data_IF_380160157871
#
_entry.id   IF_380160157871
#
_cell.length_a   1.000
_cell.length_b   1.000
_cell.length_c   1.000
_cell.angle_alpha   90.00
_cell.angle_beta   90.00
_cell.angle_gamma   90.00
#
_symmetry.space_group_name_H-M   'P 1'
#
loop_
_entity.id
_entity.type
_entity.pdbx_description
1 polymer ?
#
# COMPACT_ATOMS: atom_id res chain seq x y z
N UNK A 1 0.17 -18.65 -10.39
CA UNK A 1 0.10 -17.35 -10.70
C UNK A 1 -0.60 -16.47 -10.09
N UNK A 2 -0.79 -15.80 -9.10
CA UNK A 2 -2.13 -14.86 -8.48
C UNK A 2 -1.81 -14.22 -9.69
N UNK A 3 -3.55 -13.85 -10.17
CA UNK A 3 -4.29 -13.40 -11.28
C UNK A 3 -3.83 -12.08 -11.21
N UNK A 4 -2.65 -11.36 -11.88
CA UNK A 4 -2.04 -10.00 -12.21
C UNK A 4 -3.17 -8.88 -12.00
N UNK A 5 -4.13 -9.12 -12.83
CA UNK A 5 -5.24 -8.46 -13.53
C UNK A 5 -6.00 -7.86 -11.55
N UNK A 6 -6.49 -8.76 -10.96
CA UNK A 6 -6.67 -8.30 -9.35
C UNK A 6 -6.08 -7.36 -8.39
N UNK A 7 -3.91 -7.85 -8.63
CA UNK A 7 -3.69 -7.29 -8.07
C UNK A 7 -3.72 -5.59 -8.68
N UNK A 8 -3.61 -5.35 -9.84
CA UNK A 8 -3.78 -4.03 -10.15
C UNK A 8 -4.62 -3.57 -9.85
N UNK A 9 -6.31 -4.08 -9.91
CA UNK A 9 -7.49 -3.96 -9.85
C UNK A 9 -7.17 -2.85 -8.01
N UNK A 10 -7.00 -3.80 -7.32
CA UNK A 10 -6.87 -3.64 -5.44
C UNK A 10 -5.69 -2.07 -5.39
N UNK A 11 -4.74 -2.16 -6.27
CA UNK A 11 -3.71 -1.17 -6.47
C UNK A 11 -3.96 0.28 -7.22
N UNK A 12 -4.82 0.15 -7.82
CA UNK A 12 -5.48 1.30 -8.58
C UNK A 12 -6.45 1.69 -7.67
N UNK A 13 -7.58 0.92 -6.94
CA UNK A 13 -8.21 1.78 -6.32
C UNK A 13 -7.71 2.17 -4.81
N UNK A 14 -6.43 1.56 -4.57
CA UNK A 14 -5.76 1.83 -2.86
C UNK A 14 -5.47 3.97 -3.74
N UNK A 15 -4.97 3.92 -5.42
CA UNK A 15 -4.17 4.91 -5.76
C UNK A 15 -5.63 6.29 -5.79
N UNK A 16 -6.88 5.20 -6.00
CA UNK A 16 -7.88 6.32 -6.48
C UNK A 16 -8.24 6.64 -4.81
N UNK A 17 -8.49 6.09 -3.99
CA UNK A 17 -8.92 6.38 -2.85
C UNK A 17 -8.29 7.70 -1.93
N UNK A 18 -6.77 6.99 -2.16
CA UNK A 18 -5.22 8.11 -1.25
C UNK A 18 -5.13 9.39 -2.19
N UNK A 19 -5.54 9.30 -3.43
CA UNK A 19 -5.97 10.84 -4.28
C UNK A 19 -7.05 12.03 -4.05
N UNK A 20 -8.25 10.82 -3.87
CA UNK A 20 -9.48 11.80 -3.18
C UNK A 20 -9.56 12.33 -1.84
N UNK A 21 -8.63 11.25 -0.88
CA UNK A 21 -8.20 11.53 0.68
C UNK A 21 -7.55 12.79 0.64
N UNK A 22 -6.30 12.88 -0.94
CA UNK A 22 -5.39 14.38 -0.38
C UNK A 22 -6.36 15.15 -1.16
N UNK A 23 -7.20 15.15 -2.16
CA UNK A 23 -7.60 15.92 -2.28
C UNK A 23 -8.82 16.82 -1.17
N UNK A 24 -9.87 16.03 -0.33
CA UNK A 24 -10.22 16.34 0.34
C UNK A 24 -9.71 17.31 1.77
N UNK A 25 -8.52 16.68 2.37
CA UNK A 25 -7.70 16.86 3.13
C UNK A 25 -6.82 18.30 2.66
N UNK A 26 -6.30 18.49 1.85
CA UNK A 26 -5.78 19.89 1.33
C UNK A 26 -6.39 20.68 0.36
N UNK A 27 -7.60 20.36 0.14
CA UNK A 27 -8.30 21.26 -0.94
C UNK A 27 -9.94 21.65 -0.66
N UNK A 28 -10.32 20.27 0.59
CA UNK A 28 -11.95 20.83 1.07
C UNK A 28 -12.73 19.76 -0.16
N UNK A 29 -12.34 19.16 -1.68
CA UNK A 29 -12.68 18.80 -2.05
C UNK A 29 -13.66 17.58 -2.11
N UNK A 30 -14.81 18.24 -2.56
CA UNK A 30 -15.98 16.87 -2.52
C UNK A 30 -16.09 16.15 -3.82
N UNK A 31 -16.74 14.85 -3.25
CA UNK A 31 -16.83 13.65 -4.61
C UNK A 31 -17.64 14.90 -5.84
N UNK A 32 -18.54 15.78 -5.64
CA UNK A 32 -18.80 16.71 -6.44
C UNK A 32 -17.97 17.45 -7.30
N UNK A 33 -17.22 18.33 -6.69
CA UNK A 33 -16.05 18.95 -6.86
C UNK A 33 -14.65 18.10 -7.62
N UNK A 34 -14.77 17.08 -7.08
CA UNK A 34 -13.45 16.65 -8.20
C UNK A 34 -14.08 16.26 -9.27
N UNK A 35 -15.42 15.70 -9.41
CA UNK A 35 -16.31 15.43 -10.79
C UNK A 35 -16.10 16.52 -11.58
N UNK A 36 -16.71 18.11 -11.33
CA UNK A 36 -16.48 19.09 -11.90
C UNK A 36 -14.62 19.24 -12.52
N UNK A 37 -14.01 19.18 -11.23
CA UNK A 37 -12.45 19.44 -12.06
C UNK A 37 -11.98 18.66 -12.55
N UNK A 38 -11.95 17.59 -12.61
CA UNK A 38 -11.52 16.42 -13.51
C UNK A 38 -12.11 15.97 -14.94
N UNK A 39 -13.91 16.24 -15.10
CA UNK A 39 -14.51 15.56 -16.17
C UNK A 39 -15.01 14.51 -15.67
N UNK A 40 -13.97 13.56 -14.89
CA UNK A 40 -14.77 12.35 -14.75
C UNK A 40 -16.14 12.39 -13.75
N UNK A 41 -16.69 11.34 -14.50
CA UNK A 41 -18.21 11.26 -13.11
C UNK A 41 -17.95 10.68 -11.78
N UNK A 42 -18.78 10.87 -10.98
CA UNK A 42 -18.76 9.96 -9.88
C UNK A 42 -19.00 8.69 -9.46
N UNK A 43 -19.85 8.30 -10.64
CA UNK A 43 -20.23 7.08 -11.11
C UNK A 43 -19.13 6.38 -11.10
N UNK A 44 -17.88 7.16 -12.23
CA UNK A 44 -16.98 6.42 -12.72
C UNK A 44 -15.37 6.12 -11.68
N UNK A 45 -15.69 7.27 -11.08
CA UNK A 45 -14.87 7.26 -10.02
C UNK A 45 -15.05 6.55 -8.73
N UNK A 46 -16.24 6.47 -8.59
CA UNK A 46 -16.84 4.81 -7.31
C UNK A 46 -16.61 3.80 -8.03
N UNK A 47 -16.82 3.66 -9.11
CA UNK A 47 -16.15 2.16 -9.77
C UNK A 47 -14.78 2.11 -9.63
N UNK A 48 -14.04 2.71 -9.89
CA UNK A 48 -12.53 2.87 -9.98
C UNK A 48 -11.85 2.57 -8.66
N UNK A 49 -12.59 3.05 -7.50
CA UNK A 49 -12.20 2.99 -5.98
C UNK A 49 -13.16 1.34 -5.50
N UNK A 50 -14.00 0.78 -5.97
CA UNK A 50 -14.32 -0.50 -5.74
C UNK A 50 -13.51 -1.47 -6.18
N UNK A 51 -12.94 -1.07 -7.34
CA UNK A 51 -11.88 -2.21 -8.25
C UNK A 51 -13.20 -3.35 -9.29
N UNK A 52 -14.28 -2.43 -9.24
CA UNK A 52 -15.40 -3.51 -10.01
C UNK A 52 -15.45 -2.73 -11.95
N UNK A 53 -14.28 -2.89 -12.02
CA UNK A 53 -14.20 -2.70 -13.82
C UNK A 53 -14.42 -4.07 -14.24
N UNK A 54 -14.60 -4.36 -15.45
CA UNK A 54 -15.01 -5.13 -16.30
C UNK A 54 -13.72 -5.44 -17.57
N UNK A 55 -13.45 -3.69 -17.73
CA UNK A 55 -12.26 -3.72 -18.56
C UNK A 55 -11.10 -2.52 -18.14
N UNK A 56 -10.37 -2.65 -18.41
CA UNK A 56 -9.08 -1.60 -18.30
C UNK A 56 -10.36 -0.33 -18.88
N UNK A 57 -9.74 0.76 -17.47
CA UNK A 57 -10.00 2.21 -17.54
C UNK A 57 -9.95 2.85 -18.33
N UNK A 58 -10.11 3.84 -19.11
CA UNK A 58 -10.00 4.28 -20.20
C UNK A 58 -8.82 5.40 -20.03
N UNK A 59 -8.10 5.48 -20.62
CA UNK A 59 -6.58 6.26 -20.46
C UNK A 59 -7.06 7.54 -20.72
N UNK A 60 -7.59 8.22 -21.66
CA UNK A 60 -8.21 9.73 -21.58
C UNK A 60 -8.70 9.66 -19.93
N UNK A 61 -9.82 9.37 -19.73
CA UNK A 61 -10.23 9.49 -18.09
C UNK A 61 -9.23 9.57 -16.84
N UNK A 62 -8.43 8.53 -17.11
CA UNK A 62 -7.06 8.57 -16.17
C UNK A 62 -6.40 9.41 -16.12
N UNK A 63 -5.97 9.99 -17.11
CA UNK A 63 -5.54 11.42 -17.57
C UNK A 63 -6.04 12.23 -16.85
N UNK A 64 -7.38 12.95 -17.36
CA UNK A 64 -8.16 13.74 -16.71
C UNK A 64 -8.26 13.91 -15.15
N UNK A 65 -8.27 12.60 -14.90
CA UNK A 65 -8.67 12.52 -13.33
C UNK A 65 -7.18 12.83 -12.97
N UNK A 66 -6.30 12.42 -13.27
CA UNK A 66 -5.10 13.02 -12.77
C UNK A 66 -4.22 14.11 -13.02
N UNK A 67 -4.31 15.07 -14.19
CA UNK A 67 -4.35 16.77 -14.28
C UNK A 67 -5.44 17.21 -13.32
N UNK A 68 -6.59 16.72 -13.80
CA UNK A 68 -7.47 17.34 -12.50
C UNK A 68 -7.49 17.37 -10.90
N UNK A 69 -6.62 16.66 -10.49
CA UNK A 69 -6.22 16.73 -9.56
C UNK A 69 -4.77 17.02 -9.13
N UNK A 70 -4.01 17.35 -10.29
CA UNK A 70 -2.62 17.58 -10.06
C UNK A 70 -1.51 16.66 -9.84
N UNK A 71 -1.87 15.22 -10.26
CA UNK A 71 -1.06 14.05 -10.39
C UNK A 71 -0.50 13.86 -11.27
N UNK A 72 0.82 13.61 -11.17
CA UNK A 72 1.52 12.96 -12.56
C UNK A 72 0.35 11.99 -12.77
N UNK A 73 -0.15 12.08 -14.35
CA UNK A 73 -0.67 10.77 -15.52
C UNK A 73 0.58 8.98 -15.35
N UNK A 74 1.15 9.44 -15.11
CA UNK A 74 2.54 8.26 -15.29
C UNK A 74 2.59 7.40 -13.88
N UNK A 75 2.33 8.08 -12.95
CA UNK A 75 2.06 7.41 -11.43
C UNK A 75 0.95 6.47 -11.62
N UNK A 76 -0.14 6.79 -12.00
CA UNK A 76 -1.51 6.38 -12.41
C UNK A 76 -1.43 4.76 -13.42
N UNK A 77 -0.40 5.13 -14.69
CA UNK A 77 -0.07 4.33 -15.63
C UNK A 77 0.67 3.02 -14.84
N UNK A 78 1.87 3.73 -14.07
CA UNK A 78 2.55 2.49 -13.30
C UNK A 78 1.60 1.58 -12.85
N UNK A 79 0.75 2.13 -12.09
CA UNK A 79 -0.03 1.31 -10.96
C UNK A 79 -0.83 0.55 -11.98
N UNK A 80 -1.17 0.56 -12.92
CA UNK A 80 -2.27 0.32 -14.15
C UNK A 80 -1.36 -0.82 -14.53
N UNK A 81 -0.23 -1.11 -15.28
CA UNK A 81 0.83 -1.49 -15.49
C UNK A 81 1.09 -1.68 -16.97
N UNK A 82 0.24 0.03 -17.33
CA UNK A 82 0.09 0.34 -18.44
C UNK A 82 1.55 1.07 -19.08
N UNK A 83 2.79 1.29 -18.29
CA UNK A 83 3.86 1.88 -18.66
C UNK A 83 5.04 0.86 -18.84
N UNK A 84 5.59 0.31 -19.36
CA UNK A 84 6.18 -0.88 -19.76
C UNK A 84 7.80 -0.35 -19.51
N UNK A 85 7.85 1.08 -19.32
CA UNK A 85 9.29 1.62 -19.15
C UNK A 85 9.31 2.27 -17.76
N UNK A 86 8.47 2.41 -17.14
CA UNK A 86 8.19 3.15 -15.51
C UNK A 86 9.00 2.08 -14.84
N UNK A 87 10.05 2.46 -13.77
CA UNK A 87 10.62 1.46 -13.00
C UNK A 87 9.35 1.36 -11.86
N UNK A 88 9.39 -0.10 -11.47
CA UNK A 88 8.11 -0.66 -10.77
C UNK A 88 8.46 0.58 -9.17
N UNK A 89 6.98 1.04 -8.98
CA UNK A 89 7.16 1.92 -8.17
C UNK A 89 7.35 1.49 -6.89
N UNK A 90 8.58 1.83 -5.88
CA UNK A 90 8.89 0.96 -4.97
C UNK A 90 7.93 1.23 -4.04
N UNK A 91 7.58 0.23 -4.01
CA UNK A 91 7.03 0.02 -2.03
C UNK A 91 7.51 0.74 -0.98
N UNK A 92 6.01 1.29 -0.66
CA UNK A 92 6.83 2.56 0.10
C UNK A 92 7.64 1.46 1.20
N UNK A 93 8.83 2.16 1.32
CA UNK A 93 9.47 1.46 2.18
C UNK A 93 9.15 0.65 3.39
N UNK A 94 9.08 -0.28 3.48
CA UNK A 94 8.52 -0.86 4.99
C UNK A 94 9.60 -0.08 6.14
N UNK A 95 9.08 0.09 7.06
CA UNK A 95 10.10 0.68 8.16
C UNK A 95 11.45 0.25 8.10
N UNK A 96 12.46 0.50 8.39
CA UNK A 96 13.94 0.16 8.26
C UNK A 96 13.85 -1.09 9.53
N UNK A 97 13.78 -2.16 8.69
CA UNK A 97 13.89 -3.41 9.21
C UNK A 97 14.77 -3.54 10.52
N UNK A 98 15.01 -4.33 11.74
CA UNK A 98 15.36 -4.26 12.54
C UNK A 98 16.93 -5.10 11.94
N UNK A 99 18.09 -4.46 12.32
CA UNK A 99 19.08 -5.42 11.68
C UNK A 99 19.27 -6.74 12.10
N UNK A 100 18.83 -7.04 13.35
CA UNK A 100 18.66 -9.05 13.54
C UNK A 100 17.62 -9.38 12.62
N UNK A 101 16.21 -8.93 12.73
CA UNK A 101 15.59 -9.29 11.49
C UNK A 101 16.16 -9.52 9.99
N UNK A 102 16.69 -8.40 9.69
CA UNK A 102 17.45 -8.54 7.84
C UNK A 102 18.24 -9.61 8.08
N UNK A 103 18.97 -9.73 9.48
CA UNK A 103 20.11 -11.00 9.52
C UNK A 103 19.18 -12.09 9.16
N UNK A 104 18.28 -12.42 9.98
CA UNK A 104 17.53 -13.96 9.58
C UNK A 104 16.92 -13.88 8.36
N UNK A 105 16.55 -12.87 8.00
CA UNK A 105 15.95 -13.01 6.50
C UNK A 105 17.24 -13.30 5.54
N UNK A 106 18.32 -12.61 5.51
CA UNK A 106 19.69 -13.37 4.74
C UNK A 106 19.66 -14.30 4.75
N UNK A 107 19.60 -15.22 5.79
CA UNK A 107 19.95 -16.14 6.51
C UNK A 107 18.87 -17.59 5.46
N UNK A 108 17.47 -16.88 5.67
CA UNK A 108 16.93 -18.17 5.11
C UNK A 108 16.36 -18.21 3.91
N UNK A 109 17.00 -17.05 3.01
CA UNK A 109 17.61 -17.21 1.70
C UNK A 109 18.58 -17.45 1.16
N UNK A 110 19.75 -17.26 2.11
CA UNK A 110 20.81 -18.00 1.48
C UNK A 110 20.74 -19.75 1.11
N UNK A 111 21.55 -19.64 -0.29
CA UNK A 111 21.30 -21.35 -0.46
C UNK A 111 22.44 -21.76 -0.18
N UNK A 112 23.34 -21.49 0.76
CA UNK A 112 24.44 -22.15 1.68
C UNK A 112 24.41 -22.56 2.98
N UNK A 113 23.36 -22.21 3.60
CA UNK A 113 22.71 -22.13 4.88
C UNK A 113 21.40 -24.08 4.83
N UNK A 114 21.73 -24.26 5.68
CA UNK A 114 21.00 -25.72 5.72
C UNK A 114 19.71 -25.80 5.79
N UNK A 115 18.62 -26.57 5.15
CA UNK A 115 17.36 -26.53 5.64
C UNK A 115 16.78 -26.71 6.94
N UNK A 116 17.88 -27.60 7.84
CA UNK A 116 17.27 -27.41 9.40
C UNK A 116 17.64 -26.73 10.10
N UNK A 117 18.80 -25.56 9.27
CA UNK A 117 18.99 -23.88 10.19
C UNK A 117 17.96 -23.31 9.84
N UNK A 118 17.12 -23.28 8.94
CA UNK A 118 16.36 -22.58 8.31
C UNK A 118 14.59 -22.89 8.76
N UNK A 119 14.82 -24.51 8.40
CA UNK A 119 13.83 -24.54 9.06
C UNK A 119 13.60 -24.19 10.72
N UNK A 120 14.85 -24.16 11.64
CA UNK A 120 15.03 -23.69 12.82
C UNK A 120 14.66 -22.51 12.90
N UNK A 121 14.80 -21.40 12.39
CA UNK A 121 15.02 -19.75 12.19
C UNK A 121 12.81 -19.71 11.83
N UNK A 122 12.48 -20.25 10.97
CA UNK A 122 11.07 -20.20 11.00
C UNK A 122 10.44 -20.31 11.95
N UNK A 123 10.56 -21.71 12.75
CA UNK A 123 9.86 -21.94 13.66
C UNK A 123 10.02 -20.75 14.96
N UNK A 124 11.02 -20.79 15.42
CA UNK A 124 11.32 -19.46 16.60
C UNK A 124 10.79 -18.58 16.09
N UNK A 125 10.81 -18.18 14.86
CA UNK A 125 10.23 -16.92 14.23
C UNK A 125 8.63 -17.20 14.53
N UNK A 126 8.17 -17.78 14.38
CA UNK A 126 6.65 -18.25 14.75
C UNK A 126 6.28 -18.18 15.40
N UNK A 127 7.38 -19.40 16.32
CA UNK A 127 6.54 -18.79 18.28
C UNK A 127 6.64 -17.49 18.60
N UNK A 128 7.53 -16.53 18.10
CA UNK A 128 7.35 -15.30 18.84
C UNK A 128 6.57 -14.36 18.38
N UNK A 129 6.43 -14.56 17.31
CA UNK A 129 4.94 -13.91 16.12
C UNK A 129 3.79 -13.80 16.86
N UNK A 130 3.27 -14.91 17.01
CA UNK A 130 2.24 -16.21 17.62
C UNK A 130 2.28 -15.93 19.00
N UNK A 131 3.17 -15.65 19.77
CA UNK A 131 2.80 -15.36 21.26
C UNK A 131 1.84 -14.49 21.90
N UNK A 132 2.00 -14.70 23.27
CA UNK A 132 0.31 -14.18 23.91
C UNK A 132 1.24 -12.86 24.05
N UNK A 133 0.93 -11.35 24.34
CA UNK A 133 1.12 -10.30 24.95
C UNK A 133 1.69 -10.32 26.27
N UNK A 134 2.93 -10.14 26.94
CA UNK A 134 3.14 -9.93 28.34
C UNK A 134 2.49 -8.82 29.26
N UNK A 135 2.13 -9.36 30.29
CA UNK A 135 0.94 -8.22 30.86
C UNK A 135 1.78 -7.24 31.21
N UNK A 136 1.34 -6.24 30.87
CA UNK A 136 1.66 -4.71 31.08
C UNK A 136 1.71 -4.59 32.18
N UNK A 137 3.02 -4.55 32.92
CA UNK A 137 3.00 -4.16 34.11
C UNK A 137 2.70 -2.46 34.28
N UNK A 138 1.87 -3.08 35.55
CA UNK A 138 1.19 -1.41 35.93
C UNK A 138 2.14 -0.44 36.41
N UNK A 139 2.04 0.71 35.57
CA UNK A 139 2.54 1.89 35.47
C UNK A 139 2.55 2.67 37.35
N UNK A 140 3.22 2.24 38.60
CA UNK A 140 3.70 2.96 39.05
C UNK A 140 3.69 4.52 39.01
N UNK A 141 2.72 5.04 39.37
CA UNK A 141 2.87 6.67 39.15
C UNK A 141 3.51 7.55 40.37
N UNK A 142 3.85 8.35 39.93
CA UNK A 142 4.50 8.87 41.00
C UNK A 142 4.40 9.31 42.31
N UNK A 143 4.86 9.21 43.25
CA UNK A 143 4.43 9.20 44.97
C UNK A 143 4.31 10.79 44.97
N UNK A 144 3.46 11.93 44.79
CA UNK A 144 3.36 12.87 45.81
C UNK A 144 3.45 12.98 46.91
N UNK A 145 4.30 13.41 47.95
CA UNK A 145 4.35 13.82 48.52
C UNK A 145 4.99 15.33 48.83
N UNK A 146 4.72 16.56 49.16
CA UNK A 146 4.32 16.43 50.57
C UNK A 146 4.71 17.60 51.35
#
# INVERSE_FOLDING_TARGET
>A
MPDSSAGRKIAFAAFVRKALKDARETRAWTGSEVSRRTGVSRQTVNRWVRGEWASDPEAERVVAFCEGLGIDPLVAFGVLGWDRTAPARPVPAAPPMDPDVEALLRRLVDPNVSDAEKFHIRETVRYLAYRPPLPAEPRRGPKRAG
#
